data_IF_734412985409
#
_entry.id   IF_734412985409
#
_cell.length_a   1.000
_cell.length_b   1.000
_cell.length_c   1.000
_cell.angle_alpha   90.00
_cell.angle_beta   90.00
_cell.angle_gamma   90.00
#
_symmetry.space_group_name_H-M   'P 1'
#
loop_
_entity.id
_entity.type
_entity.pdbx_description
1 polymer ?
#
# COMPACT_ATOMS: atom_id res chain seq x y z
N UNK A 1 -41.33 4.64 -26.42
CA UNK A 1 -40.42 4.70 -25.41
C UNK A 1 -41.70 5.60 -24.16
N UNK A 2 -41.86 5.04 -22.72
CA UNK A 2 -42.70 5.95 -22.09
C UNK A 2 -41.86 6.53 -21.36
N UNK A 3 -42.06 8.21 -20.98
CA UNK A 3 -41.41 8.75 -19.85
C UNK A 3 -41.06 8.17 -18.55
N UNK A 4 -41.74 7.44 -18.19
CA UNK A 4 -41.60 6.65 -17.35
C UNK A 4 -40.10 5.71 -17.45
N UNK A 5 -39.86 5.09 -18.34
CA UNK A 5 -38.85 4.32 -18.76
C UNK A 5 -37.43 5.17 -18.68
N UNK A 6 -37.81 6.60 -19.34
CA UNK A 6 -36.50 7.24 -19.59
C UNK A 6 -36.06 7.95 -18.79
N UNK A 7 -36.82 8.46 -17.52
CA UNK A 7 -36.64 8.53 -15.78
C UNK A 7 -35.82 7.45 -14.94
N UNK A 8 -36.13 6.29 -15.68
CA UNK A 8 -35.54 4.93 -14.56
C UNK A 8 -34.26 4.99 -15.23
N UNK A 9 -34.29 5.13 -16.63
CA UNK A 9 -32.91 4.37 -17.03
C UNK A 9 -31.25 5.91 -16.65
N UNK A 10 -31.92 6.95 -16.86
CA UNK A 10 -31.57 7.73 -16.26
C UNK A 10 -30.71 8.21 -14.77
N UNK A 11 -31.55 7.59 -13.98
CA UNK A 11 -31.61 7.62 -12.60
C UNK A 11 -30.56 6.61 -12.14
N UNK A 12 -30.73 5.39 -12.78
CA UNK A 12 -29.20 3.87 -12.96
C UNK A 12 -28.41 4.35 -13.32
N UNK A 13 -28.58 5.59 -14.66
CA UNK A 13 -27.03 6.04 -15.55
C UNK A 13 -26.47 6.90 -14.13
N UNK A 14 -27.07 7.69 -13.86
CA UNK A 14 -26.48 8.58 -12.31
C UNK A 14 -25.99 8.07 -11.42
N UNK A 15 -26.45 6.92 -11.03
CA UNK A 15 -26.03 6.06 -9.64
C UNK A 15 -24.87 5.45 -10.54
N UNK A 16 -25.12 4.82 -11.62
CA UNK A 16 -23.40 3.68 -12.03
C UNK A 16 -21.99 5.06 -11.99
N UNK A 17 -22.66 6.31 -12.92
CA UNK A 17 -21.62 6.79 -12.54
C UNK A 17 -21.60 7.12 -11.66
N UNK A 18 -21.72 7.66 -10.52
CA UNK A 18 -21.45 8.27 -9.18
C UNK A 18 -20.82 6.87 -8.49
N UNK A 19 -21.02 6.18 -8.93
CA UNK A 19 -20.28 4.95 -8.03
C UNK A 19 -18.48 4.19 -8.80
N UNK A 20 -18.63 4.85 -10.09
CA UNK A 20 -17.32 4.38 -10.84
C UNK A 20 -16.00 4.90 -9.81
N UNK A 21 -15.95 5.66 -9.38
CA UNK A 21 -14.72 6.29 -8.49
C UNK A 21 -15.31 6.16 -6.67
N UNK A 22 -14.85 6.00 -6.06
CA UNK A 22 -14.95 5.73 -4.87
C UNK A 22 -13.76 5.84 -3.49
N UNK A 23 -14.10 6.53 -2.18
CA UNK A 23 -12.90 6.70 -1.19
C UNK A 23 -13.57 6.20 -0.45
N UNK A 24 -13.09 5.71 0.27
CA UNK A 24 -13.82 4.67 1.26
C UNK A 24 -12.16 4.07 2.71
N UNK A 25 -12.37 3.38 3.43
CA UNK A 25 -11.49 2.68 4.38
C UNK A 25 -11.57 1.41 4.86
N UNK A 26 -10.15 0.87 4.55
CA UNK A 26 -9.66 -0.72 4.54
C UNK A 26 -10.78 -0.77 6.05
N UNK A 27 -11.34 -2.25 5.65
CA UNK A 27 -12.28 -2.89 6.80
C UNK A 27 -11.57 -4.16 7.32
N UNK A 28 -11.51 -4.76 6.89
CA UNK A 28 -11.09 -6.35 6.46
C UNK A 28 -9.77 -6.37 5.33
N UNK A 29 -8.64 -7.32 5.87
CA UNK A 29 -7.39 -7.34 5.39
C UNK A 29 -7.50 -9.56 5.32
N UNK A 30 -8.05 -9.98 3.84
CA UNK A 30 -7.25 -11.48 3.67
C UNK A 30 -6.18 -11.10 2.93
N UNK A 31 -5.08 -11.25 3.63
CA UNK A 31 -3.18 -11.18 3.13
C UNK A 31 -3.32 -12.61 2.34
N UNK A 32 -3.97 -13.52 2.71
CA UNK A 32 -3.44 -14.68 1.79
C UNK A 32 -4.38 -14.97 0.61
N UNK A 33 -4.93 -14.18 0.39
CA UNK A 33 -5.79 -14.26 -1.32
C UNK A 33 -5.91 -12.76 -1.48
N UNK A 34 -4.64 -12.16 -1.23
CA UNK A 34 -4.34 -10.81 -1.40
C UNK A 34 -5.89 -9.89 -1.96
N UNK A 35 -6.79 -9.76 -0.96
CA UNK A 35 -8.17 -9.01 -0.88
C UNK A 35 -8.47 -8.25 0.58
N UNK A 36 -8.93 -7.43 -0.11
CA UNK A 36 -9.87 -6.12 1.00
C UNK A 36 -11.19 -6.43 1.21
N UNK A 37 -11.64 -5.93 2.09
CA UNK A 37 -13.15 -5.36 1.97
C UNK A 37 -13.19 -3.78 2.51
N UNK A 38 -13.73 -2.79 2.02
CA UNK A 38 -13.47 -1.44 2.45
C UNK A 38 -15.08 -1.22 2.29
N UNK A 39 -14.89 0.21 3.24
CA UNK A 39 -16.11 0.86 4.00
C UNK A 39 -16.36 1.86 2.97
N UNK A 40 -16.74 2.02 2.34
CA UNK A 40 -16.90 3.24 1.57
C UNK A 40 -18.80 4.02 1.78
N UNK A 41 -18.84 5.04 2.85
CA UNK A 41 -20.02 5.41 3.29
C UNK A 41 -20.64 4.69 3.88
N UNK A 42 -22.16 3.99 3.32
CA UNK A 42 -22.76 2.66 4.25
C UNK A 42 -22.87 1.56 3.31
N UNK A 43 -21.71 1.55 2.77
CA UNK A 43 -21.50 0.50 1.80
C UNK A 43 -19.98 -0.59 2.91
N UNK A 44 -19.78 -1.70 2.82
CA UNK A 44 -19.41 -2.78 3.13
C UNK A 44 -19.00 -3.39 1.71
N UNK A 45 -17.98 -3.47 1.19
CA UNK A 45 -17.81 -4.30 -0.17
C UNK A 45 -17.94 -5.54 0.39
N UNK A 46 -17.68 -6.51 -0.81
CA UNK A 46 -17.43 -7.80 -1.09
C UNK A 46 -15.66 -7.95 -0.23
N UNK A 47 -15.04 -8.54 -1.09
CA UNK A 47 -13.64 -8.83 -1.05
C UNK A 47 -13.05 -8.56 -2.68
N UNK A 48 -12.42 -7.24 -2.46
CA UNK A 48 -11.89 -6.75 -3.43
C UNK A 48 -10.43 -6.96 -3.71
N UNK A 49 -10.22 -6.87 -5.05
CA UNK A 49 -8.36 -6.87 -5.24
C UNK A 49 -8.17 -5.63 -5.35
N UNK A 50 -6.43 -5.69 -4.47
CA UNK A 50 -5.74 -4.29 -4.36
C UNK A 50 -4.82 -3.86 -5.49
N UNK A 51 -4.49 -3.06 -6.17
CA UNK A 51 -3.29 -2.45 -7.09
C UNK A 51 -2.44 -2.91 -6.25
N UNK A 52 -0.72 -2.96 -6.82
CA UNK A 52 0.09 -3.15 -6.35
C UNK A 52 1.55 -2.60 -7.56
N UNK A 53 2.55 -1.92 -7.43
CA UNK A 53 3.29 -1.46 -7.83
C UNK A 53 3.78 -2.23 -9.18
N UNK A 54 3.97 -3.54 -9.18
CA UNK A 54 4.01 -4.94 -9.43
C UNK A 54 3.22 -5.57 -9.68
N UNK A 55 2.42 -6.87 -10.40
CA UNK A 55 2.10 -7.81 -10.41
C UNK A 55 2.56 -8.99 -11.77
N UNK A 56 3.35 -8.80 -12.00
CA UNK A 56 4.09 -9.76 -13.30
C UNK A 56 5.15 -10.71 -13.18
N UNK A 57 6.03 -11.42 -14.12
CA UNK A 57 7.02 -12.25 -13.45
C UNK A 57 7.80 -11.22 -12.23
N UNK A 58 7.86 -9.66 -12.08
CA UNK A 58 8.25 -9.24 -10.81
C UNK A 58 7.17 -8.90 -10.51
N UNK A 59 7.08 -9.00 -8.84
CA UNK A 59 5.89 -8.63 -8.36
C UNK A 59 6.35 -7.84 -6.99
N UNK A 60 5.39 -6.75 -6.42
CA UNK A 60 5.79 -6.14 -5.16
C UNK A 60 4.27 -6.76 -4.17
N UNK A 61 5.36 -6.38 -3.05
CA UNK A 61 4.05 -6.81 -1.68
C UNK A 61 3.89 -5.72 -0.41
N UNK A 62 2.93 -5.18 -0.92
CA UNK A 62 2.49 -3.89 0.48
C UNK A 62 1.28 -4.12 0.80
N UNK A 63 0.55 -4.72 1.71
CA UNK A 63 -1.28 -4.80 1.74
C UNK A 63 -1.30 -3.68 2.37
N UNK A 64 -2.75 -3.09 1.71
CA UNK A 64 -3.26 -2.24 2.92
C UNK A 64 -3.91 -2.73 3.64
N UNK A 65 -3.98 -2.24 5.25
CA UNK A 65 -4.35 -2.30 6.36
C UNK A 65 -5.78 -2.07 6.67
N UNK A 66 -6.30 -2.98 7.57
CA UNK A 66 -7.69 -1.58 8.52
C UNK A 66 -7.01 -0.83 8.89
N UNK A 67 -8.21 0.32 8.61
CA UNK A 67 -8.40 1.61 8.81
C UNK A 67 -7.74 2.79 7.58
N UNK A 68 -6.98 2.19 6.93
CA UNK A 68 -5.87 2.93 5.70
C UNK A 68 -7.09 3.58 4.90
N UNK A 69 -7.10 4.89 4.44
CA UNK A 69 -8.05 4.97 3.28
C UNK A 69 -7.75 5.20 1.52
N UNK A 70 -8.44 4.72 0.96
CA UNK A 70 -8.29 4.50 -0.27
C UNK A 70 -9.51 4.54 -1.12
N UNK A 71 -8.40 4.42 -2.78
CA UNK A 71 -9.80 4.77 -3.73
C UNK A 71 -9.91 3.43 -4.23
N UNK A 72 -11.52 3.50 -4.40
CA UNK A 72 -11.93 2.21 -5.36
C UNK A 72 -12.19 3.12 -6.51
N UNK A 73 -11.97 1.96 -7.54
CA UNK A 73 -12.15 1.83 -9.00
C UNK A 73 -13.32 0.97 -9.33
N UNK A 74 -14.69 1.84 -9.73
CA UNK A 74 -15.52 -0.07 -10.33
C UNK A 74 -16.30 0.25 -11.43
N UNK A 75 -15.37 -0.09 -12.65
CA UNK A 75 -16.01 -0.57 -13.78
C UNK A 75 -17.00 -0.56 -14.34
N UNK A 76 -18.03 0.63 -14.76
CA UNK A 76 -19.23 0.96 -15.08
C UNK A 76 -20.42 0.76 -13.79
N UNK A 77 -19.67 1.14 -12.59
CA UNK A 77 -20.02 1.34 -11.58
C UNK A 77 -20.31 0.13 -10.60
N UNK A 78 -20.12 -0.68 -11.12
CA UNK A 78 -20.48 -2.19 -10.60
C UNK A 78 -19.43 -2.62 -9.49
N UNK A 79 -19.86 -2.37 -8.10
CA UNK A 79 -18.70 -2.56 -6.79
C UNK A 79 -18.65 -3.78 -6.09
N UNK A 80 -18.85 -4.99 -7.41
CA UNK A 80 -18.79 -6.69 -7.29
C UNK A 80 -17.47 -6.51 -8.15
N UNK A 81 -17.25 -5.50 -9.13
CA UNK A 81 -16.23 -5.69 -10.07
C UNK A 81 -14.85 -4.22 -9.56
N UNK A 82 -15.08 -3.82 -8.47
CA UNK A 82 -14.22 -2.85 -8.32
C UNK A 82 -12.92 -3.52 -7.32
N UNK A 83 -11.76 -2.50 -8.05
CA UNK A 83 -10.37 -2.89 -7.21
C UNK A 83 -9.70 -1.35 -6.67
N UNK A 84 -9.21 -2.06 -5.50
CA UNK A 84 -8.37 -0.81 -5.24
C UNK A 84 -7.09 -0.59 -5.61
N UNK A 85 -7.48 1.10 -5.68
CA UNK A 85 -6.39 1.43 -7.27
C UNK A 85 -5.21 2.12 -6.20
N UNK A 86 -5.32 2.96 -4.78
CA UNK A 86 -4.12 3.52 -3.91
C UNK A 86 -4.69 3.72 -2.73
N UNK A 87 -3.89 4.56 -1.90
CA UNK A 87 -3.94 5.10 -0.68
C UNK A 87 -4.18 6.59 -0.71
N UNK A 88 -4.57 7.18 0.57
CA UNK A 88 -4.58 8.53 0.83
C UNK A 88 -4.24 8.74 2.04
N UNK A 89 -3.22 9.83 2.09
CA UNK A 89 -3.55 10.04 3.72
C UNK A 89 -4.56 10.58 4.27
N UNK A 90 -4.81 10.59 5.62
CA UNK A 90 -5.61 11.03 6.34
C UNK A 90 -5.09 11.50 7.77
N UNK A 91 -5.73 12.29 8.83
CA UNK A 91 -5.12 12.92 10.58
C UNK A 91 -4.54 11.88 11.27
N UNK A 92 -5.51 10.19 10.76
CA UNK A 92 -5.03 9.28 12.01
C UNK A 92 -3.34 8.67 10.80
N UNK A 93 -3.21 8.78 9.53
CA UNK A 93 -2.03 8.56 8.81
C UNK A 93 -1.18 9.43 7.74
N UNK A 94 -1.08 10.44 8.49
CA UNK A 94 -0.22 12.00 7.97
C UNK A 94 0.90 11.23 6.78
N UNK A 95 1.11 12.01 5.90
CA UNK A 95 2.66 11.82 5.36
C UNK A 95 3.43 12.15 6.07
N UNK A 96 4.65 10.60 5.62
CA UNK A 96 6.07 10.70 6.44
C UNK A 96 6.85 12.02 6.46
N UNK A 97 6.60 12.73 4.90
CA UNK A 97 7.65 13.70 5.29
C UNK A 97 6.79 14.82 4.44
N UNK A 98 7.49 16.64 4.58
CA UNK A 98 6.78 17.67 4.08
C UNK A 98 8.07 18.39 3.33
N UNK A 99 8.61 17.97 2.82
CA UNK A 99 10.03 18.05 2.26
C UNK A 99 10.00 17.26 0.79
N UNK A 100 10.23 18.24 -0.27
CA UNK A 100 10.30 17.54 -1.52
C UNK A 100 11.50 16.94 -1.99
N UNK A 101 12.68 16.90 -1.18
CA UNK A 101 13.83 16.16 -0.93
C UNK A 101 13.83 15.46 -0.74
N UNK A 102 12.98 14.74 0.05
CA UNK A 102 12.74 13.41 0.90
C UNK A 102 11.91 12.28 -0.13
N UNK A 103 12.31 11.12 -0.09
CA UNK A 103 11.81 9.86 -0.35
C UNK A 103 11.79 9.28 1.21
N UNK A 104 10.99 8.72 1.39
CA UNK A 104 10.57 8.08 3.23
C UNK A 104 9.78 6.90 3.14
N UNK A 105 9.74 5.87 3.26
CA UNK A 105 8.68 4.86 3.94
C UNK A 105 9.21 4.73 5.56
N UNK A 106 7.54 4.49 6.10
CA UNK A 106 7.60 4.08 7.47
C UNK A 106 6.55 3.13 7.79
N UNK A 107 6.86 2.53 8.50
CA UNK A 107 6.61 1.01 8.79
C UNK A 107 5.98 0.92 10.05
N UNK A 108 4.82 0.34 10.72
CA UNK A 108 3.95 0.62 12.11
C UNK A 108 4.68 0.19 12.87
N UNK A 109 6.16 -0.09 13.10
CA UNK A 109 6.81 -0.43 14.25
C UNK A 109 8.11 0.30 14.50
N UNK A 110 7.62 1.51 13.57
CA UNK A 110 9.44 2.44 13.40
C UNK A 110 10.22 2.82 12.52
N UNK A 111 10.53 1.17 12.10
CA UNK A 111 11.24 1.06 10.77
C UNK A 111 11.17 2.14 10.14
N UNK A 112 12.01 2.77 9.50
CA UNK A 112 12.14 3.86 8.35
C UNK A 112 13.18 3.81 7.28
N UNK A 113 13.17 3.73 6.22
CA UNK A 113 13.92 3.91 4.82
C UNK A 113 13.46 5.09 4.23
N UNK A 114 14.55 5.61 3.82
CA UNK A 114 14.56 7.08 3.94
C UNK A 114 15.92 7.81 2.80
N UNK A 115 16.34 8.43 1.31
CA UNK A 115 16.32 9.11 1.12
C UNK A 115 16.75 10.50 0.94
N UNK A 116 17.62 11.37 1.41
CA UNK A 116 17.27 12.73 1.56
C UNK A 116 18.31 13.32 0.64
N UNK A 117 18.00 13.54 -0.92
CA UNK A 117 18.88 14.31 -2.36
C UNK A 117 19.74 15.52 -1.68
N UNK A 118 18.78 16.04 -1.45
CA UNK A 118 19.23 17.45 -0.68
C UNK A 118 21.11 17.39 0.28
N UNK A 119 20.93 16.20 1.04
CA UNK A 119 22.06 15.64 1.59
C UNK A 119 22.97 14.32 0.95
N UNK A 120 22.60 14.19 0.55
CA UNK A 120 23.05 12.79 -0.09
C UNK A 120 23.20 11.84 0.87
N UNK A 121 22.06 11.55 1.55
CA UNK A 121 22.04 10.46 2.76
C UNK A 121 21.56 9.79 2.81
N UNK A 122 21.44 8.56 2.44
CA UNK A 122 20.31 7.39 3.06
C UNK A 122 20.40 6.89 4.12
N UNK A 123 19.33 6.48 4.83
CA UNK A 123 19.08 6.15 6.22
C UNK A 123 18.28 4.63 5.91
N UNK A 124 18.59 3.53 6.56
CA UNK A 124 17.77 2.72 6.83
C UNK A 124 18.00 2.33 8.72
N UNK A 125 16.99 1.93 9.05
CA UNK A 125 16.81 2.22 10.04
C UNK A 125 15.83 1.18 11.09
N UNK A 126 15.85 0.18 11.86
CA UNK A 126 15.26 -0.76 12.35
C UNK A 126 14.94 -0.67 13.97
N UNK A 127 13.85 -0.51 14.46
CA UNK A 127 13.82 -0.69 16.19
C UNK A 127 15.04 -1.44 16.50
N UNK A 128 14.73 -1.15 18.05
CA UNK A 128 15.77 -2.31 18.71
C UNK A 128 14.83 -3.65 19.01
N UNK A 129 15.81 -4.59 18.90
CA UNK A 129 15.30 -6.07 18.72
C UNK A 129 15.29 -6.61 17.42
N UNK A 130 14.82 -5.77 16.28
CA UNK A 130 15.43 -5.58 14.87
C UNK A 130 16.37 -6.30 14.28
N UNK A 131 16.47 -6.48 12.57
CA UNK A 131 17.64 -6.95 11.84
C UNK A 131 17.65 -6.49 11.06
N UNK A 132 18.68 -6.26 10.36
CA UNK A 132 19.36 -5.62 8.98
C UNK A 132 20.48 -7.01 8.63
N UNK A 133 19.54 -7.47 7.75
CA UNK A 133 20.52 -8.18 6.56
C UNK A 133 20.45 -7.91 5.41
N UNK A 134 21.98 -8.21 4.52
CA UNK A 134 22.08 -7.69 2.98
C UNK A 134 22.69 -9.55 2.65
N UNK A 135 22.20 -9.84 1.96
CA UNK A 135 23.19 -11.45 1.18
C UNK A 135 23.34 -11.46 -0.31
N UNK A 136 24.20 -12.40 -0.34
CA UNK A 136 24.39 -12.60 -1.71
C UNK A 136 24.84 -14.12 -1.74
N UNK A 137 24.02 -15.16 -2.23
CA UNK A 137 24.06 -16.46 -1.94
C UNK A 137 24.78 -16.88 -0.60
N UNK A 138 26.23 -17.50 -0.21
CA UNK A 138 26.26 -17.46 1.28
C UNK A 138 27.13 -16.83 1.84
N UNK A 139 27.52 -15.55 0.77
CA UNK A 139 27.71 -14.65 2.04
C UNK A 139 26.86 -13.58 3.01
N UNK A 140 26.88 -12.76 3.65
CA UNK A 140 25.94 -12.02 4.64
C UNK A 140 26.42 -11.69 5.37
N UNK A 141 25.86 -10.14 5.45
CA UNK A 141 26.02 -8.88 6.54
C UNK A 141 25.20 -8.76 7.40
N UNK A 142 25.14 -9.01 8.51
CA UNK A 142 23.74 -8.93 9.65
C UNK A 142 23.85 -7.88 10.86
N UNK A 143 23.16 -7.08 10.69
CA UNK A 143 23.20 -6.16 11.86
C UNK A 143 22.22 -6.28 12.76
N UNK A 144 21.93 -6.26 14.14
CA UNK A 144 21.65 -6.27 15.17
C UNK A 144 21.19 -5.30 16.54
N UNK A 145 21.17 -5.27 17.40
CA UNK A 145 21.30 -5.05 18.63
C UNK A 145 22.65 -5.26 19.37
N UNK A 146 23.42 -6.91 19.41
CA UNK A 146 24.45 -7.23 19.96
C UNK A 146 25.45 -6.99 18.89
N UNK A 147 25.32 -5.87 17.40
CA UNK A 147 26.73 -5.59 16.70
C UNK A 147 26.23 -5.91 15.74
N UNK A 148 27.34 -5.90 15.09
CA UNK A 148 27.73 -6.90 13.12
C UNK A 148 28.42 -7.96 13.02
N UNK A 149 27.96 -8.64 12.32
CA UNK A 149 28.42 -10.30 11.75
C UNK A 149 28.33 -10.10 10.53
N UNK A 150 29.84 -10.18 10.10
CA UNK A 150 29.82 -10.55 8.18
C UNK A 150 30.72 -11.91 8.14
N UNK A 151 29.49 -12.76 7.09
CA UNK A 151 30.01 -14.12 6.86
C UNK A 151 30.44 -14.40 5.08
N UNK A 152 31.29 -14.89 5.45
CA UNK A 152 31.15 -15.10 3.69
C UNK A 152 32.77 -16.16 3.16
N UNK A 153 32.86 -17.14 2.67
CA UNK A 153 33.84 -17.22 1.86
C UNK A 153 35.26 -17.01 2.16
N UNK A 154 35.42 -15.65 1.57
CA UNK A 154 36.56 -14.64 2.11
C UNK A 154 35.97 -13.28 2.32
N UNK A 155 36.75 -12.71 3.42
CA UNK A 155 36.95 -11.38 3.54
C UNK A 155 37.78 -10.69 3.44
N UNK A 156 37.42 -9.15 2.36
CA UNK A 156 38.76 -8.63 2.13
C UNK A 156 38.43 -7.34 2.61
N UNK A 157 39.18 -6.49 3.35
CA UNK A 157 39.32 -5.47 4.28
C UNK A 157 40.50 -4.72 3.55
N UNK A 158 40.12 -3.43 3.24
CA UNK A 158 41.10 -2.45 2.76
C UNK A 158 41.44 -1.40 3.37
#
# INVERSE_FOLDING_TARGET
MSERHLHHDLTEDERRLSNVVLIGQVAELDATRARVRVRAGPILTGWLPFATVRAGPDRTWHAPEPGEQVVLVAPGGDLTQAVVVGSLYRDAYPPPADDPDISRTVWQDGAVLEYDRRQHYWHLSVPSGGRIVIEVGPSKIEMDDAGIRITAPRIDLN
#
